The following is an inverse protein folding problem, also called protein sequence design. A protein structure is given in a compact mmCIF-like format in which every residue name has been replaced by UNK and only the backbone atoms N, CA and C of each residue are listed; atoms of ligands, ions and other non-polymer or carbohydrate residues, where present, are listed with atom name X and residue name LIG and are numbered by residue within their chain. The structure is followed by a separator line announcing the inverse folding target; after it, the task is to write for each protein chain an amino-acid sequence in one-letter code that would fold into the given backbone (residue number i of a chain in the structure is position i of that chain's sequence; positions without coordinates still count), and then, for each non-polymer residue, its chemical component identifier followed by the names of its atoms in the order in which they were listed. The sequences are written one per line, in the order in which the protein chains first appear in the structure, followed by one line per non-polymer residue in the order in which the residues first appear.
data_IF_034124613016
#
_entry.id   IF_034124613016
#
_cell.length_a   1.000
_cell.length_b   1.000
_cell.length_c   1.000
_cell.angle_alpha   90.00
_cell.angle_beta   90.00
_cell.angle_gamma   90.00
#
_symmetry.space_group_name_H-M   'P 1'
#
loop_
_entity.id
_entity.type
_entity.pdbx_description
1 polymer ?
#
# COMPACT_ATOMS: atom_id res chain seq x y z
N UNK A 1 -3.43 -35.97 19.55
CA UNK A 1 -3.14 -34.33 19.53
C UNK A 1 -1.45 -33.91 20.11
N UNK A 2 -0.92 -33.20 18.71
CA UNK A 2 0.07 -33.05 18.73
C UNK A 2 0.77 -31.98 17.62
N UNK A 3 -0.47 -31.24 17.07
CA UNK A 3 -0.51 -30.35 16.20
C UNK A 3 -0.44 -28.81 16.63
N UNK A 4 -1.05 -28.79 17.39
CA UNK A 4 -1.52 -27.40 17.87
C UNK A 4 -0.44 -26.45 18.56
N UNK A 5 0.61 -27.01 18.98
CA UNK A 5 1.68 -26.14 19.68
C UNK A 5 3.14 -25.58 19.17
N UNK A 6 2.85 -25.66 17.95
CA UNK A 6 3.60 -25.01 17.10
C UNK A 6 3.76 -23.36 16.50
N UNK A 7 2.40 -22.91 16.68
CA UNK A 7 1.48 -21.78 16.15
C UNK A 7 1.93 -20.94 17.26
N UNK A 8 2.51 -21.01 18.74
CA UNK A 8 3.08 -19.63 19.18
C UNK A 8 4.36 -19.62 19.90
N UNK A 9 5.05 -19.61 18.99
CA UNK A 9 6.63 -19.08 18.79
C UNK A 9 6.91 -17.93 17.87
N UNK A 10 5.72 -17.26 17.74
CA UNK A 10 5.54 -15.46 17.30
C UNK A 10 5.52 -14.76 18.14
N UNK A 11 6.71 -14.80 19.52
CA UNK A 11 6.64 -14.07 20.34
C UNK A 11 7.83 -13.78 20.80
N UNK A 12 8.63 -13.35 19.75
CA UNK A 12 10.11 -12.92 20.45
C UNK A 12 10.62 -12.46 18.78
N UNK A 13 9.92 -10.81 18.26
CA UNK A 13 10.63 -10.24 17.61
C UNK A 13 10.69 -8.71 18.11
N UNK A 14 12.05 -8.53 18.57
CA UNK A 14 12.75 -7.85 19.74
C UNK A 14 11.69 -7.07 19.71
N UNK A 15 11.27 -6.79 21.08
CA UNK A 15 11.01 -4.93 22.11
C UNK A 15 11.94 -4.06 21.63
N UNK A 16 13.31 -3.91 20.90
CA UNK A 16 13.79 -2.84 20.88
C UNK A 16 13.61 -2.45 19.17
N UNK A 17 12.86 -2.93 18.44
CA UNK A 17 12.47 -2.28 17.14
C UNK A 17 11.08 -1.24 17.77
N UNK A 18 10.64 -1.51 18.76
CA UNK A 18 9.37 -0.42 19.39
C UNK A 18 9.62 0.87 19.23
N UNK A 19 10.24 1.66 19.44
CA UNK A 19 10.53 2.95 19.75
C UNK A 19 10.75 3.68 18.53
N UNK A 20 10.31 2.67 17.32
CA UNK A 20 9.66 3.68 15.99
C UNK A 20 8.77 3.81 15.62
N UNK A 21 7.81 2.62 16.41
CA UNK A 21 6.28 2.45 16.16
C UNK A 21 5.35 3.23 16.82
N UNK A 22 5.98 3.56 17.92
CA UNK A 22 5.37 4.96 18.93
C UNK A 22 4.49 6.11 17.93
N UNK A 23 5.03 6.06 16.57
CA UNK A 23 4.38 7.14 15.78
C UNK A 23 3.33 6.97 14.91
N UNK A 24 2.80 5.41 15.27
CA UNK A 24 2.18 4.81 14.21
C UNK A 24 0.75 4.57 14.73
N UNK A 25 -0.79 4.77 14.33
CA UNK A 25 -1.46 4.78 14.57
C UNK A 25 -2.63 5.22 13.23
N UNK A 26 -3.75 5.64 13.56
CA UNK A 26 -5.02 6.18 12.63
C UNK A 26 -4.74 7.26 12.18
N UNK A 27 -4.58 8.11 11.06
CA UNK A 27 -4.75 9.78 10.89
C UNK A 27 -5.73 9.94 11.05
N UNK A 28 -6.10 11.11 11.50
CA UNK A 28 -7.09 12.53 11.86
C UNK A 28 -7.86 12.39 10.01
N UNK A 29 -7.06 12.13 9.22
CA UNK A 29 -7.33 12.50 7.86
C UNK A 29 -8.41 11.45 7.04
N UNK A 30 -8.55 10.48 8.22
CA UNK A 30 -9.42 9.09 7.08
C UNK A 30 -10.96 9.85 7.26
N UNK A 31 -11.65 10.40 7.90
CA UNK A 31 -13.05 11.06 7.49
C UNK A 31 -12.96 12.19 6.03
N UNK A 32 -12.16 13.07 6.19
CA UNK A 32 -11.51 13.77 5.29
C UNK A 32 -11.75 13.14 3.48
N UNK A 33 -10.70 12.51 3.80
CA UNK A 33 -10.64 11.28 2.53
C UNK A 33 -11.87 10.54 1.84
N UNK A 34 -12.63 9.82 2.86
CA UNK A 34 -13.99 9.06 2.91
C UNK A 34 -14.89 10.36 2.35
N UNK A 35 -15.23 11.92 3.17
CA UNK A 35 -16.15 12.70 2.35
C UNK A 35 -15.76 13.35 1.07
N UNK A 36 -14.35 13.25 0.47
CA UNK A 36 -14.01 13.98 -0.67
C UNK A 36 -14.23 12.78 -1.54
N UNK A 37 -13.82 11.63 -0.92
CA UNK A 37 -14.26 10.29 -2.18
C UNK A 37 -15.58 10.01 -2.41
N UNK A 38 -16.58 10.39 -1.42
CA UNK A 38 -18.03 10.38 -1.83
C UNK A 38 -18.48 11.45 -2.98
N UNK A 39 -17.75 12.69 -2.60
CA UNK A 39 -18.38 14.32 -3.67
C UNK A 39 -17.81 14.02 -4.82
N UNK A 40 -17.26 12.60 -5.24
CA UNK A 40 -17.46 11.74 -6.66
C UNK A 40 -17.87 10.94 -6.56
N UNK A 41 -18.83 10.05 -6.34
CA UNK A 41 -19.07 9.12 -6.58
C UNK A 41 -18.00 8.10 -6.22
N UNK A 42 -17.32 7.94 -5.40
CA UNK A 42 -16.47 6.97 -4.87
C UNK A 42 -16.54 6.21 -3.47
N UNK A 43 -16.99 5.00 -3.43
CA UNK A 43 -17.48 4.85 -2.27
C UNK A 43 -16.55 3.69 -1.65
N UNK A 44 -16.20 4.42 -0.03
CA UNK A 44 -15.37 3.51 0.74
C UNK A 44 -16.41 2.36 1.46
N UNK A 45 -15.73 1.38 1.28
CA UNK A 45 -16.67 -0.20 2.04
C UNK A 45 -15.79 -0.04 3.45
N UNK A 46 -17.06 -0.62 4.83
CA UNK A 46 -16.61 -0.94 5.49
C UNK A 46 -15.30 -2.48 5.76
N UNK A 47 -15.67 -3.32 4.84
CA UNK A 47 -15.22 -4.64 4.81
C UNK A 47 -13.63 -4.40 3.82
N UNK A 48 -13.41 -3.43 2.84
CA UNK A 48 -12.14 -2.94 1.99
C UNK A 48 -11.33 -2.20 3.03
N UNK A 49 -12.10 -0.97 3.65
CA UNK A 49 -11.22 -0.38 4.87
C UNK A 49 -10.96 -1.47 6.16
N UNK A 50 -11.63 -2.41 6.21
CA UNK A 50 -10.80 -3.67 7.44
C UNK A 50 -9.59 -4.03 6.68
N UNK A 51 -9.69 -4.59 5.58
CA UNK A 51 -8.60 -5.26 5.06
C UNK A 51 -7.32 -4.44 4.63
N UNK A 52 -7.47 -3.18 3.99
CA UNK A 52 -6.77 -2.20 3.80
C UNK A 52 -5.72 -1.69 4.94
N UNK A 53 -6.80 -1.81 6.24
CA UNK A 53 -5.77 -1.62 7.42
C UNK A 53 -5.01 -2.77 7.65
N UNK A 54 -5.43 -4.07 7.81
CA UNK A 54 -4.71 -5.25 7.79
C UNK A 54 -3.44 -5.13 6.81
N UNK A 55 -3.85 -4.58 6.06
CA UNK A 55 -3.01 -5.07 4.99
C UNK A 55 -1.90 -3.75 5.57
N UNK A 56 -1.77 -2.45 5.59
CA UNK A 56 -1.03 -1.36 5.86
C UNK A 56 -0.15 -1.92 7.11
N UNK A 57 -0.83 -2.44 8.52
CA UNK A 57 -0.45 -2.75 9.69
C UNK A 57 0.75 -3.89 9.29
N UNK A 58 0.22 -5.23 8.64
CA UNK A 58 1.42 -6.01 7.97
C UNK A 58 2.81 -5.64 7.50
N UNK A 59 1.86 -4.79 6.35
CA UNK A 59 3.23 -4.56 5.68
C UNK A 59 3.92 -3.24 6.38
N UNK A 60 4.09 -2.39 7.11
CA UNK A 60 4.90 -1.00 8.16
C UNK A 60 5.47 -2.54 8.93
N UNK A 61 5.18 -3.47 9.39
CA UNK A 61 5.43 -4.12 11.16
C UNK A 61 6.42 -5.48 9.91
N UNK A 62 6.26 -5.74 8.76
CA UNK A 62 6.98 -6.52 7.90
C UNK A 62 8.49 -5.43 7.56
N UNK A 63 8.04 -4.34 7.41
CA UNK A 63 9.50 -3.72 6.44
C UNK A 63 10.21 -2.99 7.46
N UNK A 64 9.90 -3.25 8.76
CA UNK A 64 10.69 -2.58 9.87
C UNK A 64 11.50 -3.93 10.27
N UNK A 65 10.67 -5.38 10.50
CA UNK A 65 11.01 -6.20 10.81
C UNK A 65 12.55 -6.54 10.07
N UNK A 66 12.11 -6.29 8.47
CA UNK A 66 13.39 -6.27 7.73
C UNK A 66 14.34 -5.60 7.76
N UNK A 67 13.79 -4.35 7.98
CA UNK A 67 14.99 -3.50 8.67
C UNK A 67 15.78 -3.52 9.43
N UNK A 68 15.05 -4.13 10.63
CA UNK A 68 15.71 -4.57 11.85
C UNK A 68 16.74 -5.71 11.92
N UNK A 69 16.48 -6.79 11.08
CA UNK A 69 17.01 -7.81 10.99
C UNK A 69 16.80 -8.36 9.41
N UNK A 70 17.87 -8.18 8.44
CA UNK A 70 17.73 -8.06 7.17
C UNK A 70 18.05 -9.93 6.82
N UNK A 71 18.55 -10.62 7.72
CA UNK A 71 18.52 -11.77 7.19
C UNK A 71 17.56 -12.62 7.54
N UNK A 72 16.41 -12.04 8.24
CA UNK A 72 14.89 -12.41 8.16
C UNK A 72 14.33 -12.34 7.06
N UNK A 73 14.47 -11.58 5.96
CA UNK A 73 13.87 -10.89 5.05
C UNK A 73 12.90 -11.89 3.78
N UNK A 74 13.64 -13.27 3.96
CA UNK A 74 12.76 -13.90 3.04
C UNK A 74 11.90 -14.89 3.59
N UNK A 75 11.92 -15.26 5.05
CA UNK A 75 11.05 -15.53 6.26
C UNK A 75 9.43 -14.45 6.25
N UNK A 76 9.98 -13.48 6.42
CA UNK A 76 9.08 -11.94 6.61
C UNK A 76 8.33 -11.99 5.23
N UNK A 77 8.63 -12.16 4.33
CA UNK A 77 8.32 -11.71 2.74
C UNK A 77 7.11 -12.98 2.63
N UNK A 78 7.54 -14.36 2.79
CA UNK A 78 6.86 -15.14 2.79
C UNK A 78 5.67 -15.02 3.82
N UNK A 79 5.34 -14.58 4.76
CA UNK A 79 4.53 -14.10 5.35
C UNK A 79 3.61 -13.14 4.95
N UNK A 80 4.04 -11.62 4.29
CA UNK A 80 3.49 -11.37 4.19
C UNK A 80 2.73 -11.81 2.78
N UNK A 81 3.15 -12.86 1.51
CA UNK A 81 2.80 -13.28 0.78
C UNK A 81 1.24 -14.54 0.90
N UNK A 82 1.79 -14.33 2.46
CA UNK A 82 -0.04 -15.18 2.71
C UNK A 82 -1.44 -14.58 2.69
N UNK A 83 -1.12 -13.03 2.63
CA UNK A 83 -2.14 -11.94 1.94
C UNK A 83 -3.26 -12.65 0.71
N UNK A 84 -2.87 -13.70 0.81
CA UNK A 84 -4.07 -13.87 -0.77
C UNK A 84 -5.08 -13.60 -0.95
N UNK A 85 -5.81 -12.46 -0.26
CA UNK A 85 -6.87 -11.47 -0.55
C UNK A 85 -5.99 -10.52 -1.96
N UNK A 86 -4.92 -10.24 -1.55
CA UNK A 86 -4.13 -9.14 -2.32
C UNK A 86 -3.46 -9.95 -3.48
N UNK A 87 -3.22 -9.17 -4.95
CA UNK A 87 -2.88 -9.51 -5.65
C UNK A 87 -1.10 -9.56 -5.45
N UNK A 88 -0.77 -8.41 -4.92
CA UNK A 88 1.01 -8.84 -4.06
C UNK A 88 1.57 -10.00 -3.55
N UNK A 89 0.58 -11.16 -3.37
CA UNK A 89 0.31 -12.11 -2.70
C UNK A 89 0.92 -13.28 -3.86
N UNK A 90 0.59 -13.16 -4.98
CA UNK A 90 0.54 -13.87 -6.85
C UNK A 90 1.45 -13.75 -7.23
N UNK A 91 2.03 -15.02 -7.69
CA UNK A 91 2.87 -14.87 -9.06
C UNK A 91 2.87 -13.38 -10.05
N UNK A 92 3.50 -12.66 -10.43
CA UNK A 92 3.47 -11.19 -11.19
C UNK A 92 3.20 -11.90 -12.61
N UNK A 93 2.41 -11.13 -13.30
CA UNK A 93 2.58 -11.25 -14.82
C UNK A 93 3.71 -11.08 -15.61
N UNK A 94 4.24 -9.95 -15.20
CA UNK A 94 5.31 -9.69 -15.85
C UNK A 94 6.79 -10.10 -15.10
N UNK A 95 7.82 -10.43 -16.02
CA UNK A 95 9.41 -10.76 -15.64
C UNK A 95 9.82 -10.28 -14.95
N UNK A 96 10.52 -11.07 -13.79
CA UNK A 96 11.07 -10.82 -12.40
C UNK A 96 10.34 -10.12 -11.37
N UNK A 97 8.84 -10.50 -11.64
CA UNK A 97 8.09 -10.14 -10.06
C UNK A 97 7.60 -9.28 -10.48
N UNK A 98 7.39 -8.21 -11.28
CA UNK A 98 6.81 -6.87 -11.97
C UNK A 98 5.71 -6.81 -12.58
N UNK A 99 4.83 -6.48 -11.99
CA UNK A 99 3.35 -6.00 -12.93
C UNK A 99 2.13 -7.07 -11.98
N UNK A 100 1.08 -6.83 -12.28
CA UNK A 100 -0.10 -7.43 -10.94
C UNK A 100 -0.02 -8.43 -11.00
N UNK A 101 -0.48 -9.30 -10.16
CA UNK A 101 0.01 -10.70 -9.57
C UNK A 101 -1.71 -11.13 -10.42
N UNK A 102 -1.33 -12.56 -10.60
CA UNK A 102 -2.23 -13.23 -11.61
C UNK A 102 -3.84 -13.72 -10.46
N UNK A 103 -3.83 -13.41 -8.89
CA UNK A 103 -4.65 -13.71 -7.96
C UNK A 103 -5.38 -12.49 -7.04
N UNK A 104 -5.72 -13.29 -5.78
CA UNK A 104 -6.35 -12.13 -5.14
C UNK A 104 -7.59 -11.43 -5.85
N UNK A 105 -8.21 -11.23 -4.69
CA UNK A 105 -9.70 -10.12 -5.03
C UNK A 105 -9.29 -8.36 -4.84
N UNK A 106 -8.52 -8.52 -4.15
CA UNK A 106 -7.56 -7.00 -4.53
C UNK A 106 -6.17 -6.35 -4.74
N UNK A 107 -6.52 -5.26 -5.22
CA UNK A 107 -5.31 -4.48 -5.93
C UNK A 107 -5.00 -3.45 -4.72
N UNK A 108 -3.84 -3.64 -4.13
CA UNK A 108 -3.63 -2.40 -3.00
C UNK A 108 -2.64 -1.39 -3.84
N UNK A 109 -2.93 -0.16 -3.44
CA UNK A 109 -2.46 0.63 -4.48
C UNK A 109 -1.56 2.10 -2.81
N UNK A 110 -0.32 2.28 -2.98
CA UNK A 110 0.24 3.14 -1.84
C UNK A 110 0.50 4.61 -2.54
N UNK A 111 -0.08 5.29 -2.02
CA UNK A 111 0.28 7.07 -2.22
C UNK A 111 1.77 7.67 -2.15
N UNK A 112 1.65 7.91 -3.30
CA UNK A 112 3.27 8.82 -3.58
C UNK A 112 3.56 9.70 -3.75
N UNK A 113 2.33 11.06 -3.69
CA UNK A 113 2.41 12.01 -3.97
C UNK A 113 3.22 12.47 -5.19
N UNK A 114 3.01 11.24 -6.16
CA UNK A 114 3.97 12.07 -7.39
C UNK A 114 5.23 12.34 -7.55
N UNK A 115 5.75 12.13 -6.61
CA UNK A 115 7.45 12.20 -6.27
C UNK A 115 8.42 11.60 -7.39
N UNK A 116 9.17 11.99 -7.75
CA UNK A 116 10.13 11.80 -8.29
C UNK A 116 11.08 10.42 -7.77
N UNK A 117 11.03 9.69 -8.73
CA UNK A 117 12.00 7.86 -8.96
C UNK A 117 12.90 8.41 -9.04
N UNK A 118 13.78 7.59 -8.42
CA UNK A 118 15.45 7.60 -8.58
C UNK A 118 15.82 7.47 -10.03
N UNK A 119 16.68 7.92 -10.41
CA UNK A 119 17.33 7.74 -11.63
C UNK A 119 17.41 6.31 -12.15
N UNK A 120 18.02 5.88 -11.02
CA UNK A 120 18.52 3.93 -11.24
C UNK A 120 16.78 3.25 -11.57
N UNK A 121 15.54 3.73 -11.22
CA UNK A 121 14.85 3.38 -11.02
C UNK A 121 13.94 3.91 -12.52
N UNK A 122 14.71 4.28 -13.75
CA UNK A 122 14.07 4.82 -14.53
C UNK A 122 13.48 6.52 -14.81
N UNK A 123 14.17 6.98 -14.15
CA UNK A 123 13.80 8.65 -13.74
C UNK A 123 12.07 8.61 -14.01
N UNK A 124 11.65 10.20 -14.34
CA UNK A 124 10.42 10.86 -14.04
C UNK A 124 9.87 10.60 -12.82
N UNK A 125 8.56 10.20 -12.53
CA UNK A 125 7.74 10.59 -11.41
C UNK A 125 6.74 9.11 -11.20
N UNK A 126 6.59 8.67 -9.82
CA UNK A 126 5.49 7.94 -9.44
C UNK A 126 4.02 8.27 -10.22
N UNK A 127 3.51 7.51 -10.16
CA UNK A 127 1.86 7.70 -10.54
C UNK A 127 1.28 8.21 -9.19
N UNK A 128 0.33 9.04 -8.65
CA UNK A 128 0.01 9.38 -7.35
C UNK A 128 -0.72 8.33 -6.43
N UNK A 129 -0.73 7.27 -7.19
CA UNK A 129 -1.12 6.27 -6.47
C UNK A 129 -0.54 5.20 -7.44
N UNK A 130 0.47 4.31 -6.76
CA UNK A 130 1.37 3.14 -7.31
C UNK A 130 1.23 1.88 -6.67
N UNK A 131 0.54 0.83 -7.68
CA UNK A 131 0.16 -0.52 -7.16
C UNK A 131 1.34 -0.91 -6.72
N UNK A 132 0.74 -1.94 -5.26
CA UNK A 132 2.13 -2.81 -4.86
C UNK A 132 1.71 -4.10 -5.77
N UNK A 133 3.10 -4.57 -6.63
CA UNK A 133 3.11 -5.64 -7.73
C UNK A 133 4.05 -6.61 -6.40
N UNK A 134 4.16 -7.92 -6.93
CA UNK A 134 4.75 -8.80 -6.09
C UNK A 134 6.36 -9.02 -5.42
N UNK A 135 7.11 -7.98 -6.85
CA UNK A 135 8.57 -7.57 -6.58
C UNK A 135 8.88 -7.11 -5.30
N UNK A 136 7.89 -5.49 -4.56
CA UNK A 136 7.95 -4.79 -4.14
C UNK A 136 7.78 -5.71 -2.52
N UNK A 137 7.12 -7.02 -2.28
CA UNK A 137 6.73 -7.74 -1.04
C UNK A 137 7.61 -8.25 -1.04
N UNK A 138 8.72 -8.87 -2.25
CA UNK A 138 9.72 -9.77 -2.51
C UNK A 138 10.63 -9.57 -0.67
N UNK A 139 11.43 -10.61 -0.71
CA UNK A 139 12.69 -10.09 0.08
C UNK A 139 13.69 -8.90 0.17
N UNK A 140 14.17 -8.75 -1.13
CA UNK A 140 14.92 -7.98 -1.46
C UNK A 140 14.11 -6.72 -1.54
N UNK A 141 13.31 -6.51 -1.85
CA UNK A 141 12.15 -4.71 -2.11
C UNK A 141 11.70 -4.72 -0.96
N UNK A 142 10.87 -5.85 -0.20
CA UNK A 142 9.82 -5.36 1.44
C UNK A 142 10.10 -4.15 2.17
N UNK A 143 11.48 -4.14 2.73
CA UNK A 143 12.47 -3.17 3.42
C UNK A 143 12.12 -1.35 2.78
N UNK A 144 11.92 -1.51 1.67
CA UNK A 144 11.92 -0.19 0.45
C UNK A 144 10.26 0.25 0.32
N UNK A 145 9.66 -0.08 0.75
CA UNK A 145 8.25 -0.32 0.62
C UNK A 145 7.39 1.04 1.33
N UNK A 146 8.65 1.00 2.60
CA UNK A 146 7.75 2.05 3.68
C UNK A 146 9.55 2.53 4.08
N UNK A 147 10.27 2.59 3.47
CA UNK A 147 11.58 3.17 4.09
C UNK A 147 11.17 4.73 4.15
N UNK A 148 11.82 4.96 5.19
CA UNK A 148 11.62 6.39 6.20
C UNK A 148 11.36 7.54 4.65
N UNK A 149 12.98 8.03 3.86
CA UNK A 149 13.27 8.55 2.96
C UNK A 149 12.09 8.56 1.92
N UNK A 150 11.52 7.53 1.05
CA UNK A 150 10.35 7.03 0.60
C UNK A 150 8.34 8.18 1.18
N UNK A 151 8.61 7.27 2.69
CA UNK A 151 7.24 7.64 3.35
C UNK A 151 7.27 9.43 3.64
N UNK A 152 8.41 9.89 3.66
CA UNK A 152 8.47 11.19 4.01
C UNK A 152 8.28 11.91 2.51
N UNK A 153 8.89 11.53 1.30
CA UNK A 153 8.53 11.93 0.21
C UNK A 153 7.35 11.53 -0.18
N UNK A 154 6.48 10.81 0.29
CA UNK A 154 4.87 10.30 -0.28
C UNK A 154 4.03 10.93 0.72
N UNK A 155 4.12 11.59 1.36
CA UNK A 155 3.47 12.16 2.68
C UNK A 155 1.91 12.09 1.84
N UNK A 156 0.79 11.57 2.54
CA UNK A 156 -0.45 12.17 2.33
C UNK A 156 -1.18 13.88 3.14
N UNK A 157 -0.52 15.02 2.81
CA UNK A 157 -1.27 15.95 2.82
C UNK A 157 -2.46 16.27 3.41
N UNK A 158 -3.23 15.78 2.56
CA UNK A 158 -5.01 16.00 2.43
C UNK A 158 -5.25 17.43 2.00
N UNK A 159 -4.46 18.05 1.80
CA UNK A 159 -4.56 19.41 1.10
C UNK A 159 -5.61 19.03 -0.02
N UNK A 160 -6.13 20.61 -0.85
CA UNK A 160 -7.18 19.92 -1.57
C UNK A 160 -6.49 19.69 -3.16
N UNK A 161 -4.71 20.01 -3.09
CA UNK A 161 -4.38 19.62 -4.32
C UNK A 161 -4.21 17.89 -4.18
N UNK A 162 -3.62 17.56 -3.36
CA UNK A 162 -3.70 16.00 -2.74
C UNK A 162 -5.22 15.27 -2.99
N UNK A 163 -5.79 15.94 -2.66
CA UNK A 163 -7.37 15.21 -2.77
C UNK A 163 -7.91 15.03 -4.01
N UNK A 164 -7.79 16.44 -4.90
CA UNK A 164 -8.07 16.45 -6.04
C UNK A 164 -7.25 15.44 -6.60
N UNK A 165 -5.73 15.24 -6.96
CA UNK A 165 -4.56 14.61 -7.44
C UNK A 165 -5.59 12.86 -7.31
N UNK A 166 -5.59 12.56 -5.90
CA UNK A 166 -6.48 11.30 -5.42
C UNK A 166 -7.79 11.21 -6.21
N UNK A 167 -8.99 12.15 -6.20
CA UNK A 167 -10.28 11.90 -6.63
C UNK A 167 -9.95 11.60 -8.02
N UNK A 168 -9.24 12.03 -9.50
CA UNK A 168 -8.78 12.03 -10.21
C UNK A 168 -8.36 10.92 -10.78
N UNK A 169 -7.26 10.39 -10.19
CA UNK A 169 -6.97 8.86 -10.59
C UNK A 169 -7.90 7.87 -10.23
N UNK A 170 -8.91 8.06 -9.45
CA UNK A 170 -10.38 7.05 -9.15
C UNK A 170 -11.03 6.99 -9.67
N UNK A 171 -11.45 8.37 -10.33
CA UNK A 171 -12.48 8.71 -11.40
C UNK A 171 -12.52 7.87 -12.68
N UNK A 172 -10.96 7.82 -12.64
CA UNK A 172 -10.38 7.13 -14.37
C UNK A 172 -10.50 5.77 -13.97
N UNK A 173 -10.94 5.20 -13.16
CA UNK A 173 -11.04 3.60 -12.94
C UNK A 173 -11.55 2.94 -13.93
N UNK A 174 -11.19 1.83 -14.47
CA UNK A 174 -11.48 1.61 -15.49
C UNK A 174 -12.10 -0.44 -15.06
N UNK A 175 -12.71 -0.68 -16.02
CA UNK A 175 -13.48 -2.43 -15.61
C UNK A 175 -13.54 -2.60 -17.36
N UNK A 176 -12.41 -3.62 -17.69
CA UNK A 176 -13.31 -4.05 -19.09
C UNK A 176 -13.56 -2.81 -20.36
N UNK A 177 -12.21 -1.50 -19.93
CA UNK A 177 -11.96 -0.75 -20.63
C UNK A 177 -13.23 0.26 -20.55
N UNK A 178 -14.23 0.19 -19.34
CA UNK A 178 -15.33 1.24 -19.37
C UNK A 178 -14.84 2.01 -18.09
N UNK A 179 -15.59 2.85 -18.18
CA UNK A 179 -15.62 3.78 -16.77
C UNK A 179 -16.40 2.80 -15.73
N UNK A 180 -15.91 2.78 -14.35
CA UNK A 180 -17.09 2.34 -13.34
C UNK A 180 -17.17 3.45 -12.66
N UNK A 181 -18.48 3.26 -12.97
CA UNK A 181 -19.51 4.35 -11.40
C UNK A 181 -19.34 3.60 -10.40
N UNK A 182 -19.83 4.52 -9.34
CA UNK A 182 -19.90 4.02 -8.27
C UNK A 182 -18.80 3.67 -7.72
N UNK A 183 -17.59 3.36 -7.61
CA UNK A 183 -16.44 2.46 -7.36
C UNK A 183 -16.15 2.59 -6.11
N UNK A 184 -16.14 0.95 -5.78
CA UNK A 184 -15.97 0.58 -4.43
C UNK A 184 -14.68 0.26 -4.07
N UNK A 185 -14.16 1.17 -3.00
CA UNK A 185 -12.80 1.24 -2.23
C UNK A 185 -12.53 0.56 -1.11
N UNK A 186 -11.42 0.13 -0.49
CA UNK A 186 -11.11 0.23 0.79
C UNK A 186 -10.12 1.59 0.94
N UNK A 187 -9.89 2.24 2.08
CA UNK A 187 -8.60 3.26 2.28
C UNK A 187 -8.28 2.76 4.06
N UNK A 188 -6.87 3.16 3.67
CA UNK A 188 -6.34 3.03 5.15
C UNK A 188 -5.20 4.49 5.19
N UNK A 189 -5.70 5.35 6.11
CA UNK A 189 -4.19 6.54 6.36
C UNK A 189 -4.15 6.29 7.88
N UNK A 190 -2.35 5.95 8.07
CA UNK A 190 -1.80 5.28 8.80
C UNK A 190 -0.41 6.20 8.94
N UNK A 191 0.29 6.69 10.21
CA UNK A 191 1.13 7.19 10.53
C UNK A 191 1.97 6.42 10.41
N UNK A 192 3.30 6.48 10.19
CA UNK A 192 4.51 5.48 9.36
C UNK A 192 5.34 6.35 9.98
N UNK A 193 6.04 6.39 10.71
CA UNK A 193 7.56 7.26 11.36
C UNK A 193 7.05 8.61 11.32
N UNK A 194 5.57 9.11 11.75
CA UNK A 194 5.15 9.94 12.12
C UNK A 194 4.52 11.15 11.05
N UNK A 195 4.56 10.42 9.60
CA UNK A 195 3.91 10.92 8.33
C UNK A 195 2.67 10.07 7.29
N UNK A 196 2.01 10.70 7.26
CA UNK A 196 0.65 10.18 7.02
C UNK A 196 0.82 9.65 5.41
N UNK A 197 0.63 8.05 5.47
CA UNK A 197 0.55 7.23 4.43
C UNK A 197 -0.85 6.67 3.95
N UNK A 198 -1.59 7.27 3.09
CA UNK A 198 -2.58 6.98 2.31
C UNK A 198 -1.86 5.77 1.46
N UNK A 199 -3.09 4.08 1.67
CA UNK A 199 -2.91 3.09 1.02
C UNK A 199 -4.44 3.03 0.67
N UNK A 200 -4.93 2.38 -0.40
CA UNK A 200 -5.99 2.09 -0.85
C UNK A 200 -6.23 0.76 -1.70
N UNK A 201 -7.13 0.00 -1.11
CA UNK A 201 -7.37 -1.35 -1.87
C UNK A 201 -8.85 -1.15 -3.01
N UNK A 202 -8.44 -1.62 -4.27
CA UNK A 202 -9.39 -1.80 -5.39
C UNK A 202 -9.64 -3.56 -5.62
N UNK A 203 -10.63 -3.37 -6.09
CA UNK A 203 -10.94 -4.68 -6.37
C UNK A 203 -10.42 -5.32 -8.07
N UNK A 204 -9.41 -6.36 -7.96
CA UNK A 204 -8.60 -6.73 -8.77
C UNK A 204 -9.27 -6.55 -10.52
N UNK A 205 -10.39 -6.64 -10.67
CA UNK A 205 -11.32 -6.55 -11.94
C UNK A 205 -11.02 -4.92 -12.42
N UNK A 206 -10.68 -3.65 -11.49
CA UNK A 206 -10.39 -2.85 -11.54
C UNK A 206 -9.05 -2.14 -12.04
N UNK A 207 -8.83 -1.54 -12.95
CA UNK A 207 -8.12 -1.32 -13.29
C UNK A 207 -7.49 0.63 -13.27
N UNK A 208 -6.63 0.71 -12.20
CA UNK A 208 -6.15 2.27 -12.48
C UNK A 208 -5.05 2.67 -13.16
N UNK A 209 -5.43 3.94 -13.91
CA UNK A 209 -4.19 4.11 -14.27
C UNK A 209 -2.64 4.28 -13.53
N UNK A 210 -1.72 3.54 -14.02
CA UNK A 210 -0.14 3.92 -13.42
C UNK A 210 0.51 4.75 -14.59
N UNK A 211 -0.19 6.04 -15.12
CA UNK A 211 1.07 6.98 -15.82
C UNK A 211 1.63 7.87 -14.79
N UNK A 212 2.84 7.74 -15.19
CA UNK A 212 3.81 9.14 -14.24
C UNK A 212 2.71 10.41 -13.98
N UNK A 213 2.99 10.64 -12.62
CA UNK A 213 2.15 12.26 -12.10
C UNK A 213 3.27 13.13 -13.19
N UNK A 214 2.54 13.81 -13.24
CA UNK A 214 3.17 15.05 -14.45
C UNK A 214 3.90 16.29 -13.16
N UNK A 215 3.20 16.48 -12.09
CA UNK A 215 3.58 17.09 -10.31
C UNK A 215 3.86 16.28 -9.65
N UNK A 216 4.35 16.47 -8.68
CA UNK A 216 4.43 16.28 -7.53
C UNK A 216 3.19 17.25 -6.79
N UNK A 217 2.41 16.76 -6.18
CA UNK A 217 1.67 17.66 -5.15
C UNK A 217 2.01 17.91 -3.36
N UNK A 218 1.43 18.81 -2.92
CA UNK A 218 1.61 18.92 -1.50
C UNK A 218 0.55 19.15 -0.08
#
# INVERSE_FOLDING_TARGET
MKLFKKVLAVALVGAMAVSMLTACGDSSKTADVKKALKDVGVTTTKTMNKETNRAADKLQSAAAAVTADPTKAESISNEVKQMTEYSFAHPATGVGGAGKGNGGAYDLYIWTNGVKKADALGGGNYPYLYRVDPIHVSATNLSRLLAKDFVKQGVFSGSDESMKALQSVLKTAKKDSQTVENLKVGISCQKVYGYDVLLVTVPSDIELAQTPATTPVK
#
